data_IF_186812499517
#
_entry.id   IF_186812499517
#
_cell.length_a   1.000
_cell.length_b   1.000
_cell.length_c   1.000
_cell.angle_alpha   90.00
_cell.angle_beta   90.00
_cell.angle_gamma   90.00
#
_symmetry.space_group_name_H-M   'P 1'
#
loop_
_entity.id
_entity.type
_entity.pdbx_description
1 polymer ?
#
# COMPACT_ATOMS: atom_id res chain seq x y z
N UNK A 1 -18.58 -26.12 25.99
CA UNK A 1 -19.80 -25.62 25.98
C UNK A 1 -20.50 -26.18 24.33
N UNK A 2 -22.05 -26.60 24.78
CA UNK A 2 -22.65 -26.77 23.20
C UNK A 2 -24.12 -26.46 23.82
N UNK A 3 -24.64 -26.08 22.60
CA UNK A 3 -25.78 -25.20 22.25
C UNK A 3 -26.83 -26.66 20.96
N UNK A 4 -28.03 -27.17 21.47
CA UNK A 4 -28.75 -27.40 20.74
C UNK A 4 -30.35 -26.70 20.30
N UNK A 5 -30.86 -26.91 19.32
CA UNK A 5 -31.88 -26.91 18.77
C UNK A 5 -33.28 -27.90 19.86
N UNK A 6 -33.85 -27.28 20.03
CA UNK A 6 -35.10 -28.18 21.04
C UNK A 6 -35.73 -28.95 19.11
N UNK A 7 -36.34 -29.86 19.84
CA UNK A 7 -37.72 -30.99 19.10
C UNK A 7 -38.08 -30.45 18.20
N UNK A 8 -38.97 -29.25 18.69
CA UNK A 8 -40.05 -28.35 17.58
C UNK A 8 -39.39 -27.55 17.26
N UNK A 9 -38.16 -26.68 17.75
CA UNK A 9 -37.62 -25.60 17.10
C UNK A 9 -36.64 -26.55 15.35
N UNK A 10 -35.95 -27.61 15.91
CA UNK A 10 -35.83 -28.33 14.75
C UNK A 10 -36.44 -28.66 13.69
N UNK A 11 -38.15 -29.56 13.80
CA UNK A 11 -39.16 -29.30 13.14
C UNK A 11 -39.39 -28.34 12.19
N UNK A 12 -39.42 -27.03 12.96
CA UNK A 12 -40.02 -25.90 12.57
C UNK A 12 -39.12 -25.10 12.10
N UNK A 13 -38.20 -24.88 11.98
CA UNK A 13 -37.07 -24.21 11.19
C UNK A 13 -36.71 -24.45 10.02
N UNK A 14 -36.70 -25.83 9.76
CA UNK A 14 -36.16 -26.81 8.39
C UNK A 14 -34.76 -26.05 8.00
N UNK A 15 -34.06 -25.65 9.14
CA UNK A 15 -32.61 -25.30 8.67
C UNK A 15 -31.53 -26.55 8.84
N UNK A 16 -30.15 -26.25 8.13
CA UNK A 16 -29.62 -27.50 7.89
C UNK A 16 -28.64 -27.43 9.42
N UNK A 17 -28.73 -26.60 10.41
CA UNK A 17 -28.32 -26.79 11.10
C UNK A 17 -28.78 -26.62 12.58
N UNK A 18 -28.55 -27.51 14.01
CA UNK A 18 -29.48 -27.40 15.24
C UNK A 18 -28.40 -27.85 16.27
N UNK A 19 -27.22 -27.29 16.28
CA UNK A 19 -26.35 -27.52 17.14
C UNK A 19 -25.40 -26.31 16.73
N UNK A 20 -24.58 -25.81 17.93
CA UNK A 20 -22.93 -25.39 18.03
C UNK A 20 -22.71 -25.66 19.29
N UNK A 21 -21.27 -26.10 18.61
CA UNK A 21 -20.53 -26.37 19.61
C UNK A 21 -19.11 -25.23 19.82
N UNK A 22 -18.73 -24.70 21.20
CA UNK A 22 -17.94 -24.12 21.15
C UNK A 22 -16.56 -24.92 21.15
N UNK A 23 -15.11 -24.26 20.52
CA UNK A 23 -14.07 -24.85 20.47
C UNK A 23 -12.98 -23.84 20.59
N UNK A 24 -11.99 -24.27 20.91
CA UNK A 24 -11.05 -23.36 21.65
C UNK A 24 -10.82 -21.89 20.69
N UNK A 25 -10.34 -21.98 19.20
CA UNK A 25 -10.50 -21.01 18.57
C UNK A 25 -11.06 -20.86 17.92
N UNK A 26 -12.60 -21.07 18.07
CA UNK A 26 -14.00 -21.37 17.21
C UNK A 26 -14.95 -21.89 17.50
N UNK A 27 -15.97 -21.71 16.72
CA UNK A 27 -17.30 -22.80 16.86
C UNK A 27 -17.68 -23.58 15.69
N UNK A 28 -18.02 -25.02 15.86
CA UNK A 28 -18.62 -25.73 15.17
C UNK A 28 -20.13 -25.91 14.87
N UNK A 29 -20.81 -25.29 14.13
CA UNK A 29 -22.09 -25.50 13.64
C UNK A 29 -22.54 -26.48 12.28
N UNK A 30 -23.23 -27.52 13.31
CA UNK A 30 -23.51 -28.56 12.64
C UNK A 30 -25.31 -29.16 12.83
N UNK A 31 -25.44 -29.94 12.38
CA UNK A 31 -26.93 -30.62 11.19
C UNK A 31 -26.71 -32.22 11.07
N UNK A 32 -27.72 -32.82 10.87
CA UNK A 32 -27.84 -34.43 10.36
C UNK A 32 -26.73 -34.84 9.24
N UNK A 33 -26.58 -33.81 8.69
CA UNK A 33 -25.75 -34.24 7.32
C UNK A 33 -24.91 -33.29 6.67
N UNK A 34 -24.52 -31.98 7.78
CA UNK A 34 -24.50 -30.80 7.47
C UNK A 34 -22.95 -30.35 8.99
N UNK A 35 -21.97 -30.08 8.28
CA UNK A 35 -20.98 -29.34 9.31
C UNK A 35 -19.51 -28.31 8.93
N UNK A 36 -19.85 -27.34 9.35
CA UNK A 36 -19.26 -26.17 9.35
C UNK A 36 -18.12 -25.32 10.66
N UNK A 37 -17.22 -25.66 10.42
CA UNK A 37 -15.89 -25.03 11.38
C UNK A 37 -16.32 -23.42 11.17
N UNK A 38 -16.63 -22.69 12.04
CA UNK A 38 -15.97 -21.19 11.99
C UNK A 38 -14.78 -20.83 13.15
N UNK A 39 -13.77 -20.80 12.82
CA UNK A 39 -12.52 -20.13 13.40
C UNK A 39 -12.90 -18.57 13.76
N UNK A 40 -12.38 -18.43 14.94
CA UNK A 40 -12.71 -17.00 15.38
C UNK A 40 -11.75 -16.13 14.41
N UNK A 41 -11.05 -16.38 13.80
CA UNK A 41 -10.11 -15.18 12.67
C UNK A 41 -10.92 -15.06 11.83
N UNK A 42 -12.22 -15.71 11.30
CA UNK A 42 -12.95 -15.57 10.38
C UNK A 42 -14.35 -14.69 10.16
N UNK A 43 -14.38 -14.58 12.16
CA UNK A 43 -15.85 -14.14 12.65
C UNK A 43 -16.10 -12.53 12.94
N UNK A 44 -17.06 -12.07 12.08
CA UNK A 44 -17.02 -10.60 11.71
C UNK A 44 -17.78 -10.05 13.29
N UNK A 45 -19.14 -10.42 13.08
CA UNK A 45 -19.77 -10.37 14.30
C UNK A 45 -20.63 -11.75 14.68
N UNK A 46 -21.24 -11.75 16.16
CA UNK A 46 -22.14 -12.56 16.36
C UNK A 46 -23.31 -11.66 17.04
N UNK A 47 -24.56 -12.23 16.28
CA UNK A 47 -25.46 -11.66 16.74
C UNK A 47 -26.57 -12.97 17.30
N UNK A 48 -27.28 -12.78 18.54
CA UNK A 48 -28.25 -13.17 19.54
C UNK A 48 -29.42 -12.57 19.46
N UNK A 49 -30.65 -13.16 18.66
CA UNK A 49 -32.07 -12.57 18.17
C UNK A 49 -32.90 -13.48 19.08
N UNK A 50 -33.77 -12.87 20.02
CA UNK A 50 -34.85 -13.12 20.23
C UNK A 50 -36.04 -13.36 19.39
N UNK A 51 -36.49 -14.54 18.98
CA UNK A 51 -37.55 -14.66 17.89
C UNK A 51 -39.19 -14.98 19.16
N UNK A 52 -40.30 -15.42 18.30
CA UNK A 52 -41.67 -15.37 19.11
C UNK A 52 -41.61 -16.50 20.45
N UNK A 53 -40.98 -17.56 19.83
CA UNK A 53 -41.07 -18.59 20.98
C UNK A 53 -39.22 -19.17 21.10
N UNK A 54 -38.40 -18.98 20.00
CA UNK A 54 -37.58 -19.54 20.72
C UNK A 54 -36.52 -18.20 19.92
N UNK A 55 -34.70 -18.52 20.59
CA UNK A 55 -33.43 -17.97 20.61
C UNK A 55 -32.96 -18.17 19.04
N UNK A 56 -31.73 -17.33 18.62
CA UNK A 56 -31.21 -17.62 17.72
C UNK A 56 -29.78 -17.02 17.86
N UNK A 57 -29.13 -17.58 17.22
CA UNK A 57 -27.28 -16.99 16.66
C UNK A 57 -27.21 -17.22 15.56
N UNK A 58 -26.75 -15.95 14.91
CA UNK A 58 -25.61 -15.56 13.63
C UNK A 58 -24.86 -15.32 13.65
N UNK A 59 -23.80 -16.00 12.91
CA UNK A 59 -22.52 -15.66 12.50
C UNK A 59 -22.25 -14.79 11.52
N UNK A 60 -21.62 -14.00 11.53
CA UNK A 60 -21.62 -13.27 9.89
C UNK A 60 -19.78 -13.43 9.81
N UNK A 61 -19.67 -13.76 8.41
CA UNK A 61 -18.46 -14.63 7.95
C UNK A 61 -18.02 -13.22 6.91
N UNK A 62 -16.85 -13.25 6.12
CA UNK A 62 -16.76 -12.50 4.96
C UNK A 62 -17.31 -12.89 3.35
N UNK A 63 -17.84 -12.21 2.70
CA UNK A 63 -18.11 -12.11 1.76
C UNK A 63 -19.70 -12.20 1.64
N UNK A 64 -20.11 -11.67 2.29
CA UNK A 64 -21.63 -11.52 3.22
C UNK A 64 -22.52 -12.91 3.34
N UNK A 65 -21.49 -13.68 4.02
CA UNK A 65 -21.85 -15.53 4.39
C UNK A 65 -22.46 -15.25 5.65
N UNK A 66 -23.47 -15.55 5.71
CA UNK A 66 -24.41 -15.54 7.36
C UNK A 66 -24.64 -17.31 8.06
N UNK A 67 -24.47 -17.47 9.25
CA UNK A 67 -24.20 -18.85 8.88
C UNK A 67 -25.27 -18.83 10.51
N UNK A 68 -26.47 -19.29 10.64
CA UNK A 68 -27.59 -19.46 11.47
C UNK A 68 -27.78 -20.46 12.09
N UNK A 69 -28.05 -20.48 13.77
CA UNK A 69 -28.74 -22.18 14.44
C UNK A 69 -30.29 -20.86 14.87
N UNK A 70 -31.16 -21.93 14.57
CA UNK A 70 -32.28 -21.43 15.18
C UNK A 70 -32.96 -22.33 15.92
N UNK A 71 -34.11 -22.17 16.87
CA UNK A 71 -34.68 -22.91 17.48
C UNK A 71 -34.54 -23.38 19.13
N UNK A 72 -33.62 -22.63 19.20
CA UNK A 72 -32.87 -22.84 20.77
C UNK A 72 -33.53 -22.36 22.03
N UNK A 73 -33.60 -22.77 23.28
CA UNK A 73 -34.09 -22.16 24.28
C UNK A 73 -33.65 -21.00 24.34
N UNK A 74 -34.28 -19.58 24.32
CA UNK A 74 -34.19 -18.42 24.63
C UNK A 74 -32.72 -17.77 25.80
N UNK A 75 -32.80 -18.95 27.23
CA UNK A 75 -32.38 -18.64 28.28
C UNK A 75 -30.67 -19.38 27.97
N UNK A 76 -31.23 -20.72 27.49
CA UNK A 76 -29.87 -20.96 26.71
C UNK A 76 -29.06 -20.31 25.60
N UNK A 77 -29.77 -19.76 24.93
CA UNK A 77 -29.00 -18.92 23.41
C UNK A 77 -28.36 -17.47 24.60
N UNK A 78 -29.00 -16.85 25.28
CA UNK A 78 -28.36 -16.36 25.83
C UNK A 78 -26.97 -16.41 26.39
N UNK A 79 -27.22 -17.20 27.23
CA UNK A 79 -25.87 -18.20 28.31
C UNK A 79 -25.12 -18.44 27.28
N UNK A 80 -24.95 -19.11 25.94
CA UNK A 80 -24.31 -19.24 25.03
C UNK A 80 -23.41 -18.07 24.74
N UNK A 81 -24.14 -17.64 24.01
CA UNK A 81 -23.72 -15.77 23.39
C UNK A 81 -22.94 -15.05 24.20
N UNK A 82 -23.04 -15.20 25.28
CA UNK A 82 -22.29 -14.23 26.29
C UNK A 82 -21.27 -15.01 26.68
N UNK A 83 -20.95 -15.90 26.86
CA UNK A 83 -19.69 -16.46 27.22
C UNK A 83 -18.69 -16.92 25.47
N UNK A 84 -19.58 -17.57 25.21
CA UNK A 84 -19.36 -16.84 23.35
C UNK A 84 -18.50 -16.10 23.40
N UNK A 85 -19.22 -14.90 23.09
CA UNK A 85 -19.29 -13.43 22.63
C UNK A 85 -17.57 -13.39 23.54
N UNK A 86 -17.74 -13.19 25.23
CA UNK A 86 -16.33 -13.26 26.07
C UNK A 86 -15.37 -14.56 25.29
N UNK A 87 -15.36 -14.72 25.13
CA UNK A 87 -13.53 -15.58 24.64
C UNK A 87 -13.38 -15.04 23.30
N UNK A 88 -14.85 -15.08 22.12
CA UNK A 88 -13.80 -14.41 21.04
C UNK A 88 -13.65 -12.98 21.25
N UNK A 89 -14.11 -12.20 22.18
CA UNK A 89 -13.01 -10.62 22.30
C UNK A 89 -12.31 -10.58 22.84
N UNK A 90 -11.48 -11.77 24.28
CA UNK A 90 -10.53 -11.77 24.69
C UNK A 90 -9.72 -12.19 23.74
N UNK A 91 -9.58 -13.73 22.94
CA UNK A 91 -8.72 -13.90 21.97
C UNK A 91 -8.74 -12.81 20.90
N UNK A 92 -9.84 -11.75 20.56
CA UNK A 92 -9.57 -10.80 19.48
C UNK A 92 -8.89 -9.91 19.72
N UNK A 93 -8.93 -9.45 21.03
CA UNK A 93 -7.65 -8.32 21.82
C UNK A 93 -6.64 -9.14 22.22
N UNK A 94 -5.65 -10.40 22.21
CA UNK A 94 -4.84 -11.07 22.07
C UNK A 94 -4.23 -10.87 20.68
N UNK A 95 -4.82 -11.29 19.62
CA UNK A 95 -4.49 -11.17 18.36
C UNK A 95 -4.30 -9.51 17.77
N UNK A 96 -4.97 -8.71 17.90
CA UNK A 96 -4.99 -7.10 17.63
C UNK A 96 -3.60 -6.66 18.35
N UNK A 97 -2.82 -7.01 18.75
CA UNK A 97 -1.65 -7.11 19.26
C UNK A 97 -0.53 -7.41 18.68
N UNK A 98 -0.84 -8.62 17.75
CA UNK A 98 -0.14 -9.27 16.76
C UNK A 98 -0.06 -8.40 15.49
N UNK A 99 -1.30 -7.94 15.19
CA UNK A 99 -1.83 -6.74 14.18
C UNK A 99 -1.09 -5.74 14.76
N UNK A 100 -1.09 -5.05 15.40
CA UNK A 100 -0.41 -3.76 15.59
C UNK A 100 0.97 -4.34 15.53
N UNK A 101 1.56 -5.04 15.88
CA UNK A 101 3.10 -5.35 15.65
C UNK A 101 3.14 -5.60 14.13
N UNK A 102 2.72 -6.04 13.24
CA UNK A 102 2.53 -6.44 11.81
C UNK A 102 2.31 -4.86 11.33
N UNK A 103 1.46 -3.81 11.49
CA UNK A 103 1.17 -2.63 10.76
C UNK A 103 2.17 -1.92 11.02
N UNK A 104 2.45 -1.79 12.54
CA UNK A 104 3.63 -0.49 13.11
C UNK A 104 5.45 -1.56 12.24
N UNK A 105 5.38 -2.46 11.65
CA UNK A 105 6.59 -3.05 11.14
C UNK A 105 6.13 -2.10 9.82
N UNK A 106 5.05 -2.64 9.25
CA UNK A 106 4.77 -1.93 7.44
C UNK A 106 4.98 -0.41 7.61
N UNK A 107 4.41 0.26 8.41
CA UNK A 107 4.60 1.65 8.89
C UNK A 107 6.31 2.04 8.89
N UNK A 108 6.89 1.29 9.79
CA UNK A 108 8.44 2.09 9.79
C UNK A 108 9.08 1.45 8.52
N UNK A 109 8.55 0.25 7.96
CA UNK A 109 9.00 0.37 6.30
C UNK A 109 8.79 1.35 5.01
N UNK A 110 7.27 1.91 5.19
CA UNK A 110 7.00 3.05 4.56
C UNK A 110 7.69 4.69 5.19
N UNK A 111 8.06 4.48 6.18
CA UNK A 111 8.69 5.71 6.81
C UNK A 111 10.07 5.69 6.02
N UNK A 112 10.32 5.26 6.21
CA UNK A 112 11.49 5.12 5.44
C UNK A 112 12.02 4.90 4.16
N UNK A 113 11.19 4.39 3.26
CA UNK A 113 11.15 4.38 1.72
C UNK A 113 10.28 5.96 1.63
N UNK A 114 9.94 6.98 2.18
CA UNK A 114 9.15 7.94 1.76
C UNK A 114 9.67 9.08 2.93
N UNK A 115 10.95 8.91 3.29
CA UNK A 115 12.29 9.72 4.01
C UNK A 115 12.12 11.51 3.09
N UNK A 116 11.90 12.40 4.22
CA UNK A 116 12.19 13.55 4.09
C UNK A 116 13.55 13.37 3.28
N UNK A 117 13.66 14.77 2.24
CA UNK A 117 15.01 14.76 1.29
C UNK A 117 14.61 13.79 -0.25
N UNK A 118 14.44 12.97 -0.43
CA UNK A 118 13.85 12.14 -1.04
C UNK A 118 12.83 12.16 -2.39
N UNK A 119 12.94 11.66 -3.80
CA UNK A 119 12.04 11.53 -4.48
C UNK A 119 11.30 10.75 -4.17
N UNK A 120 9.83 10.36 -3.78
CA UNK A 120 9.28 9.01 -4.14
C UNK A 120 8.78 8.53 -5.50
N UNK A 121 8.68 7.57 -5.60
CA UNK A 121 8.96 7.24 -7.49
C UNK A 121 7.28 6.41 -7.45
N UNK A 122 6.67 6.60 -8.98
CA UNK A 122 5.76 5.61 -8.71
C UNK A 122 5.64 3.92 -8.31
N UNK A 123 6.71 3.73 -8.84
CA UNK A 123 7.38 2.29 -8.34
C UNK A 123 7.21 2.26 -7.13
N UNK A 124 7.84 2.91 -6.23
CA UNK A 124 8.08 2.63 -4.48
C UNK A 124 7.06 2.74 -4.01
N UNK A 125 5.76 3.56 -4.55
CA UNK A 125 4.20 3.46 -3.91
C UNK A 125 3.51 2.08 -4.22
N UNK A 126 3.68 1.71 -5.24
CA UNK A 126 3.13 0.62 -5.37
C UNK A 126 4.04 -0.59 -4.81
N UNK A 127 5.31 -0.50 -4.72
CA UNK A 127 5.68 -1.99 -3.79
C UNK A 127 5.32 -1.79 -2.27
N UNK A 128 4.88 -0.05 -1.80
CA UNK A 128 4.74 0.08 -0.43
C UNK A 128 3.39 -0.45 -0.36
N UNK A 129 2.57 -0.42 -1.60
CA UNK A 129 1.00 -0.90 -1.08
C UNK A 129 0.63 -2.15 -1.77
N UNK A 130 1.61 -2.84 -2.13
CA UNK A 130 2.10 -4.49 -2.15
C UNK A 130 2.49 -5.01 -1.14
N UNK A 131 3.35 -4.12 -0.29
CA UNK A 131 3.68 -4.93 0.84
C UNK A 131 2.43 -4.52 1.52
N UNK A 132 1.95 -4.01 2.21
CA UNK A 132 0.75 -3.52 3.09
C UNK A 132 -0.47 -4.67 2.67
N UNK A 133 -0.40 -4.83 1.48
CA UNK A 133 -1.76 -5.63 1.29
C UNK A 133 -1.20 -6.81 1.35
N UNK A 134 -0.52 -7.35 1.51
CA UNK A 134 0.50 -8.86 1.76
C UNK A 134 0.36 -9.18 3.08
N UNK A 135 0.53 -8.16 3.69
CA UNK A 135 0.91 -7.91 5.01
C UNK A 135 -0.53 -8.10 5.80
N UNK A 136 -1.61 -7.49 5.18
CA UNK A 136 -2.95 -7.35 5.51
C UNK A 136 -3.86 -8.93 5.59
N UNK A 137 -3.10 -9.48 4.93
CA UNK A 137 -3.83 -10.91 4.19
C UNK A 137 -3.67 -12.30 5.37
N UNK A 138 -2.42 -12.10 6.18
CA UNK A 138 -1.78 -12.35 7.05
C UNK A 138 -2.09 -12.38 8.46
N UNK A 139 -3.08 -11.26 8.30
CA UNK A 139 -3.50 -10.58 9.69
C UNK A 139 -4.56 -11.84 10.15
N UNK A 140 -4.51 -11.86 12.33
CA UNK A 140 -4.96 -12.80 12.71
C UNK A 140 -6.72 -12.29 12.78
N UNK A 141 -6.71 -11.08 12.78
CA UNK A 141 -7.80 -10.56 12.96
C UNK A 141 -8.51 -10.28 11.54
N UNK A 142 -9.67 -10.47 11.21
CA UNK A 142 -9.77 -9.61 10.03
C UNK A 142 -10.22 -7.98 10.05
N UNK A 143 -9.90 -7.40 9.25
CA UNK A 143 -9.52 -6.11 8.78
C UNK A 143 -10.14 -5.33 8.65
N UNK A 144 -11.86 -5.20 8.38
CA UNK A 144 -12.81 -4.92 8.98
C UNK A 144 -13.04 -4.83 10.27
N UNK A 145 -12.07 -5.09 11.48
CA UNK A 145 -12.48 -5.01 13.13
C UNK A 145 -11.31 -4.60 12.97
N UNK A 146 -10.28 -4.23 12.67
CA UNK A 146 -8.97 -3.53 13.25
C UNK A 146 -9.53 -2.33 14.30
N UNK A 147 -10.78 -1.43 13.24
CA UNK A 147 -11.03 -0.24 14.11
C UNK A 147 -11.66 -0.02 15.66
N UNK A 148 -11.79 -1.59 15.91
CA UNK A 148 -12.55 -1.89 16.85
C UNK A 148 -11.09 -1.79 18.42
N UNK A 149 -10.37 -2.04 17.90
CA UNK A 149 -9.07 -2.20 18.79
C UNK A 149 -8.23 -0.36 19.02
N UNK A 150 -7.97 -0.28 20.29
CA UNK A 150 -6.85 1.35 20.21
C UNK A 150 -5.52 0.83 19.74
N UNK A 151 -5.21 -0.29 20.10
CA UNK A 151 -3.57 -0.79 19.96
C UNK A 151 -3.37 -0.66 18.77
N UNK A 152 -4.27 -1.07 17.75
CA UNK A 152 -4.19 -1.14 16.32
C UNK A 152 -4.96 -0.08 15.52
N UNK A 153 -5.92 0.97 16.19
CA UNK A 153 -6.73 1.70 15.33
C UNK A 153 -5.73 2.71 14.41
N UNK A 154 -5.00 3.20 14.70
CA UNK A 154 -4.11 4.72 14.01
C UNK A 154 -3.30 3.76 13.39
N UNK A 155 -2.81 2.42 13.35
CA UNK A 155 -1.68 1.81 12.64
C UNK A 155 -2.75 1.51 11.47
N UNK A 156 -3.84 1.18 11.65
CA UNK A 156 -4.70 0.24 10.31
C UNK A 156 -5.20 1.98 9.79
N UNK A 157 -5.42 3.18 10.17
CA UNK A 157 -5.64 3.96 9.62
C UNK A 157 -4.47 4.72 8.44
N UNK A 158 -3.75 4.41 9.28
CA UNK A 158 -2.26 4.99 8.32
C UNK A 158 -2.06 4.21 7.10
N UNK A 159 -1.87 2.54 7.35
CA UNK A 159 -1.92 1.59 5.84
C UNK A 159 -3.12 1.69 5.08
N UNK A 160 -4.53 2.06 5.79
CA UNK A 160 -5.58 2.79 4.81
C UNK A 160 -5.49 4.25 3.88
N UNK A 161 -4.54 5.03 4.37
CA UNK A 161 -3.99 6.23 3.81
C UNK A 161 -3.01 5.96 2.72
N UNK A 162 -2.17 5.11 3.06
CA UNK A 162 -1.38 4.61 1.51
C UNK A 162 -2.04 3.48 1.18
N UNK A 163 -3.13 3.16 0.94
CA UNK A 163 -3.59 2.41 0.16
C UNK A 163 -5.03 3.23 -0.77
N UNK A 164 -5.24 4.20 -0.43
CA UNK A 164 -6.48 4.65 -0.65
C UNK A 164 -5.48 6.34 -1.22
N UNK A 165 -5.79 7.28 -2.13
CA UNK A 165 -6.00 8.62 -2.39
C UNK A 165 -4.17 8.93 -2.63
N UNK A 166 -2.93 7.95 -2.82
CA UNK A 166 -1.93 8.02 -2.55
C UNK A 166 -0.97 8.85 -3.81
N UNK A 167 -1.68 8.96 -5.16
CA UNK A 167 -1.02 9.88 -6.14
C UNK A 167 -1.40 11.23 -5.30
N UNK A 168 -1.76 11.68 -4.90
CA UNK A 168 -1.73 13.53 -4.51
C UNK A 168 -0.82 13.69 -3.01
N UNK A 169 -0.81 12.59 -2.61
CA UNK A 169 0.58 12.36 -1.36
C UNK A 169 1.95 12.64 -1.92
N UNK A 170 1.97 11.78 -2.74
CA UNK A 170 3.03 11.31 -3.30
C UNK A 170 3.31 12.68 -3.84
N UNK A 171 2.80 13.71 -4.61
CA UNK A 171 2.85 14.36 -5.70
C UNK A 171 3.17 15.47 -4.84
N UNK A 172 2.72 15.74 -3.45
CA UNK A 172 2.47 17.19 -2.68
C UNK A 172 3.84 16.48 -2.09
N UNK A 173 4.28 15.67 -2.02
CA UNK A 173 6.00 14.92 -1.20
C UNK A 173 6.35 15.24 -2.24
N UNK A 174 6.70 14.58 -3.89
CA UNK A 174 7.37 15.11 -4.66
C UNK A 174 7.57 16.44 -4.82
N UNK A 175 6.70 17.50 -4.39
CA UNK A 175 6.91 19.02 -4.98
C UNK A 175 7.52 19.66 -3.77
N UNK A 176 7.26 19.48 -2.51
CA UNK A 176 7.77 19.69 -1.03
C UNK A 176 9.54 19.17 -1.32
N UNK A 177 10.22 18.26 -1.89
CA UNK A 177 11.35 17.86 -2.41
C UNK A 177 11.73 18.49 -3.09
N UNK A 178 11.04 18.62 -4.78
CA UNK A 178 11.30 19.91 -5.36
C UNK A 178 11.99 21.25 -5.27
N UNK A 179 11.20 21.80 -4.48
CA UNK A 179 11.22 22.91 -3.82
C UNK A 179 12.67 23.21 -3.26
N UNK A 180 12.68 22.26 -2.10
CA UNK A 180 13.78 22.17 -1.47
C UNK A 180 15.32 21.37 -2.68
N UNK A 181 15.07 21.15 -3.51
CA UNK A 181 16.28 20.81 -4.23
C UNK A 181 16.47 22.35 -5.30
N UNK A 182 15.62 22.84 -5.87
CA UNK A 182 15.94 24.06 -6.40
C UNK A 182 16.38 25.38 -5.11
N UNK A 183 16.47 25.33 -4.12
CA UNK A 183 16.25 26.48 -3.09
C UNK A 183 18.04 25.84 -3.24
N UNK A 184 18.41 24.51 -2.33
CA UNK A 184 19.24 24.28 -2.46
C UNK A 184 20.57 24.37 -3.26
N UNK A 185 19.97 23.86 -4.86
CA UNK A 185 20.81 24.17 -5.72
C UNK A 185 20.55 25.30 -6.54
N UNK A 186 20.13 26.13 -6.31
CA UNK A 186 19.84 27.21 -7.32
C UNK A 186 21.13 27.96 -7.90
N UNK A 187 22.20 27.67 -7.50
CA UNK A 187 23.55 28.04 -8.49
C UNK A 187 23.80 27.41 -9.20
N UNK A 188 23.78 26.23 -9.05
CA UNK A 188 23.06 25.08 -10.46
C UNK A 188 22.69 25.37 -11.66
N UNK A 189 21.21 25.45 -11.19
CA UNK A 189 20.07 26.09 -11.89
C UNK A 189 20.70 27.19 -12.98
N UNK A 190 20.97 28.02 -12.30
CA UNK A 190 21.47 29.20 -12.41
C UNK A 190 22.41 29.45 -14.10
N UNK A 191 23.50 28.42 -13.45
CA UNK A 191 25.10 28.88 -13.87
C UNK A 191 24.95 27.42 -14.89
N UNK A 192 24.58 26.36 -15.02
CA UNK A 192 24.51 24.76 -15.42
C UNK A 192 24.49 25.25 -17.22
N UNK A 193 23.59 26.40 -17.55
CA UNK A 193 23.51 26.61 -19.00
C UNK A 193 23.90 27.99 -19.29
N UNK A 194 24.09 28.17 -20.95
CA UNK A 194 24.52 29.18 -21.27
C UNK A 194 23.04 30.70 -20.23
N UNK A 195 21.94 30.10 -20.09
CA UNK A 195 20.90 30.84 -19.83
C UNK A 195 20.16 30.42 -17.93
N UNK A 196 19.89 31.11 -17.07
CA UNK A 196 19.23 30.28 -16.12
C UNK A 196 18.06 29.15 -16.76
N UNK A 197 18.02 27.90 -15.89
CA UNK A 197 16.58 27.23 -16.55
C UNK A 197 15.65 27.98 -15.51
N UNK A 198 14.52 27.65 -16.82
CA UNK A 198 13.44 28.24 -16.26
C UNK A 198 12.59 27.11 -15.23
N UNK A 199 11.46 27.26 -14.60
CA UNK A 199 11.10 26.98 -13.59
C UNK A 199 10.77 25.31 -13.65
N UNK A 200 10.01 25.65 -14.96
CA UNK A 200 9.39 23.88 -15.94
C UNK A 200 10.58 22.97 -16.27
N UNK A 201 11.62 23.25 -16.45
CA UNK A 201 13.08 22.85 -16.79
C UNK A 201 13.85 23.13 -15.90
N UNK A 202 13.74 23.45 -14.56
CA UNK A 202 14.56 22.91 -13.40
C UNK A 202 13.72 21.94 -12.68
N UNK A 203 12.85 21.83 -12.82
CA UNK A 203 11.68 20.72 -12.18
C UNK A 203 11.84 19.35 -13.23
N UNK A 204 11.83 19.62 -14.42
CA UNK A 204 12.87 18.50 -15.22
C UNK A 204 13.82 17.63 -14.91
N UNK A 205 14.45 18.74 -14.43
CA UNK A 205 15.83 18.05 -14.14
C UNK A 205 15.58 17.80 -12.79
N UNK A 206 14.70 17.74 -11.69
CA UNK A 206 15.38 17.32 -10.55
C UNK A 206 14.28 16.00 -10.12
N UNK A 207 13.53 15.92 -11.29
CA UNK A 207 12.51 14.64 -10.98
C UNK A 207 13.32 13.55 -10.93
N UNK A 208 12.77 12.54 -10.04
CA UNK A 208 13.53 11.33 -9.41
C UNK A 208 12.80 10.22 -10.21
N UNK A 209 11.91 10.35 -11.06
CA UNK A 209 11.22 8.85 -11.34
C UNK A 209 12.26 8.34 -12.75
N UNK A 210 12.04 6.68 -12.39
CA UNK A 210 13.40 6.04 -13.12
C UNK A 210 12.84 6.06 -14.72
N UNK A 211 11.81 6.62 -15.13
CA UNK A 211 11.27 7.04 -16.61
C UNK A 211 10.41 8.30 -16.91
N UNK A 212 11.04 9.26 -17.69
CA UNK A 212 10.47 10.43 -17.82
C UNK A 212 10.08 10.76 -19.25
N UNK A 213 8.87 11.44 -19.19
CA UNK A 213 9.00 11.60 -20.96
C UNK A 213 8.70 13.12 -20.43
N UNK A 214 9.15 14.36 -20.81
CA UNK A 214 9.35 15.67 -21.12
C UNK A 214 9.19 15.89 -22.10
N UNK A 215 7.67 17.16 -22.28
CA UNK A 215 6.63 17.15 -23.85
C UNK A 215 7.74 19.01 -23.75
N UNK A 216 8.21 19.07 -24.88
CA UNK A 216 8.97 19.77 -25.57
C UNK A 216 8.94 20.68 -26.85
N UNK A 217 8.12 21.53 -27.02
CA UNK A 217 8.01 22.23 -28.42
C UNK A 217 9.39 22.32 -28.88
N UNK A 218 9.31 23.30 -30.15
CA UNK A 218 10.55 24.07 -30.90
C UNK A 218 11.01 24.82 -29.74
N UNK A 219 12.28 25.31 -29.91
CA UNK A 219 13.27 26.67 -29.00
C UNK A 219 12.94 26.06 -27.79
N UNK A 220 12.37 25.29 -26.63
CA UNK A 220 11.88 25.05 -25.39
C UNK A 220 13.34 25.14 -24.98
N UNK A 221 14.46 24.50 -25.23
CA UNK A 221 15.78 24.30 -24.41
C UNK A 221 15.77 22.84 -24.18
N UNK A 222 15.41 22.03 -25.31
CA UNK A 222 15.51 20.56 -25.37
C UNK A 222 16.45 20.00 -24.87
N UNK A 223 17.73 20.67 -25.51
CA UNK A 223 19.29 20.04 -25.06
C UNK A 223 19.49 20.83 -24.23
N UNK A 224 18.99 21.92 -23.65
CA UNK A 224 19.50 22.83 -21.83
C UNK A 224 19.12 21.69 -21.04
N UNK A 225 17.62 20.94 -21.33
CA UNK A 225 17.25 19.76 -20.07
C UNK A 225 18.39 18.41 -20.21
N UNK A 226 18.47 17.86 -21.09
CA UNK A 226 19.23 16.96 -21.21
C UNK A 226 20.69 17.10 -20.75
N UNK A 227 21.55 18.28 -20.70
CA UNK A 227 22.64 18.80 -20.45
C UNK A 227 22.80 18.68 -18.78
N UNK A 228 21.51 19.27 -18.73
CA UNK A 228 21.61 20.04 -17.20
C UNK A 228 21.46 18.65 -16.48
N UNK A 229 20.43 17.57 -16.86
CA UNK A 229 19.81 16.51 -16.08
C UNK A 229 21.26 15.43 -15.75
N UNK A 230 22.36 15.69 -16.77
CA UNK A 230 23.41 14.71 -16.80
C UNK A 230 24.28 15.51 -15.82
N UNK A 231 24.70 16.87 -15.51
CA UNK A 231 25.33 17.33 -14.87
C UNK A 231 24.74 17.30 -13.08
N UNK A 232 23.16 17.47 -13.44
CA UNK A 232 22.51 16.97 -11.83
C UNK A 232 22.89 16.08 -11.31
N UNK A 233 23.00 14.48 -12.03
CA UNK A 233 23.10 13.08 -11.56
C UNK A 233 24.51 13.20 -11.19
N UNK A 234 25.41 13.82 -11.86
CA UNK A 234 26.92 13.81 -11.34
C UNK A 234 27.00 15.04 -10.08
N UNK A 235 26.54 16.26 -10.07
CA UNK A 235 26.52 16.72 -8.94
C UNK A 235 25.78 15.79 -7.61
N UNK A 236 25.07 15.22 -8.06
CA UNK A 236 23.97 14.53 -6.86
C UNK A 236 24.89 12.88 -6.16
N UNK A 237 25.88 13.11 -7.46
CA UNK A 237 26.38 11.58 -6.80
C UNK A 237 25.54 10.38 -7.15
N UNK A 238 24.35 10.52 -8.08
CA UNK A 238 23.42 9.80 -7.85
C UNK A 238 23.86 8.62 -9.43
N UNK A 239 24.70 9.09 -10.44
CA UNK A 239 25.41 8.83 -11.54
C UNK A 239 27.03 8.60 -11.71
N UNK A 240 27.94 7.76 -12.09
CA UNK A 240 29.19 8.11 -12.38
C UNK A 240 28.84 8.47 -14.13
N UNK A 241 30.30 8.82 -14.67
CA UNK A 241 30.41 9.81 -15.78
C UNK A 241 29.92 8.67 -17.06
N UNK A 242 30.73 7.79 -16.90
CA UNK A 242 30.74 6.28 -17.52
C UNK A 242 29.23 5.95 -17.24
N UNK A 243 27.83 5.76 -16.48
CA UNK A 243 27.20 5.47 -16.76
C UNK A 243 25.80 6.25 -17.19
N UNK A 244 26.15 7.32 -17.69
CA UNK A 244 25.32 8.17 -18.50
C UNK A 244 25.68 7.75 -20.37
N UNK A 245 24.73 7.74 -20.45
CA UNK A 245 24.13 7.26 -22.16
C UNK A 245 23.36 8.83 -22.22
N UNK A 246 23.92 9.40 -23.70
CA UNK A 246 22.79 10.30 -24.42
C UNK A 246 23.00 9.39 -25.93
N UNK A 247 21.42 9.87 -26.16
CA UNK A 247 20.86 9.65 -27.56
C UNK A 247 20.59 10.63 -28.26
N UNK A 248 20.71 10.51 -29.62
CA UNK A 248 20.57 11.91 -30.36
C UNK A 248 20.21 10.86 -31.85
N UNK A 249 19.23 11.55 -32.94
CA UNK A 249 18.98 11.21 -34.00
C UNK A 249 19.95 10.96 -34.87
N UNK A 250 20.65 12.27 -35.36
CA UNK A 250 21.71 13.11 -36.17
C UNK A 250 23.15 13.16 -35.72
N UNK A 251 23.98 12.61 -36.48
CA UNK A 251 25.30 12.49 -36.16
C UNK A 251 25.77 14.23 -35.63
N UNK A 252 25.69 15.34 -36.26
CA UNK A 252 25.56 16.64 -36.16
C UNK A 252 24.93 16.82 -34.18
N UNK A 253 23.72 16.98 -34.32
CA UNK A 253 23.11 16.93 -33.25
C UNK A 253 24.08 15.85 -31.72
N UNK A 254 24.37 14.70 -32.16
CA UNK A 254 25.05 14.13 -31.21
C UNK A 254 26.55 14.85 -30.96
N UNK A 255 27.07 15.07 -31.67
CA UNK A 255 28.51 16.26 -31.79
C UNK A 255 27.96 17.33 -30.74
N UNK A 256 26.97 18.26 -31.47
CA UNK A 256 26.84 19.33 -30.34
C UNK A 256 26.86 19.05 -28.81
N UNK A 257 25.57 17.92 -28.66
CA UNK A 257 25.65 17.42 -27.09
C UNK A 257 27.06 17.31 -26.80
N UNK A 258 28.29 16.71 -27.03
CA UNK A 258 29.13 16.37 -26.47
C UNK A 258 29.72 17.61 -26.63
N UNK A 259 29.95 18.59 -27.30
CA UNK A 259 30.22 20.47 -27.07
C UNK A 259 29.90 20.52 -26.09
N UNK A 260 28.65 20.91 -25.62
CA UNK A 260 27.80 21.46 -24.41
C UNK A 260 28.41 20.57 -23.20
N UNK A 261 28.13 19.27 -23.33
CA UNK A 261 28.83 18.47 -22.12
C UNK A 261 30.21 18.53 -22.15
N UNK A 262 31.03 18.93 -22.87
CA UNK A 262 32.67 19.45 -22.33
C UNK A 262 32.90 20.85 -21.57
N UNK A 263 31.93 21.71 -22.28
CA UNK A 263 31.75 23.07 -22.13
C UNK A 263 31.23 23.16 -20.44
N UNK A 264 30.10 23.05 -20.37
CA UNK A 264 28.99 23.17 -18.86
C UNK A 264 29.94 21.93 -17.92
N UNK A 265 30.04 21.01 -18.34
CA UNK A 265 30.45 20.34 -17.36
C UNK A 265 32.12 19.71 -16.90
N UNK A 266 32.24 20.42 -17.63
CA UNK A 266 34.05 19.80 -17.89
C UNK A 266 34.43 18.41 -18.04
N UNK A 267 33.74 17.55 -18.51
CA UNK A 267 33.96 15.95 -18.89
C UNK A 267 34.36 16.10 -20.34
N UNK A 268 34.76 15.20 -20.26
CA UNK A 268 34.52 14.04 -21.87
C UNK A 268 34.31 12.44 -21.75
N UNK A 269 33.74 12.44 -21.03
CA UNK A 269 33.93 10.88 -20.11
C UNK A 269 31.68 10.19 -20.46
N UNK A 270 31.34 11.29 -20.60
CA UNK A 270 30.22 11.27 -20.97
C UNK A 270 30.02 11.44 -22.80
N UNK A 271 29.62 10.55 -23.24
CA UNK A 271 29.60 10.59 -24.86
C UNK A 271 27.94 10.87 -25.46
N UNK A 272 27.93 11.22 -26.16
CA UNK A 272 26.49 11.27 -26.73
C UNK A 272 26.53 9.95 -28.52
N UNK A 273 25.49 9.87 -28.40
CA UNK A 273 25.59 8.41 -29.80
C UNK A 273 24.31 8.93 -30.46
N UNK A 274 24.64 8.48 -31.60
CA UNK A 274 23.63 7.83 -32.24
C UNK A 274 23.22 6.72 -32.29
N UNK A 275 21.78 6.40 -32.51
CA UNK A 275 21.03 4.88 -32.22
C UNK A 275 22.05 4.27 -33.27
N UNK A 276 22.25 4.53 -34.54
CA UNK A 276 23.23 3.72 -35.20
C UNK A 276 24.24 2.99 -34.70
N UNK A 277 25.30 4.23 -34.18
CA UNK A 277 26.65 3.74 -33.80
C UNK A 277 26.81 3.09 -31.84
N UNK A 278 25.89 3.04 -31.50
CA UNK A 278 25.30 2.46 -30.61
C UNK A 278 25.14 1.46 -30.71
N UNK A 279 24.79 0.85 -31.53
CA UNK A 279 23.91 -0.41 -32.26
C UNK A 279 24.94 -1.12 -32.72
N UNK A 280 26.50 -0.38 -33.31
CA UNK A 280 27.83 -1.07 -33.46
C UNK A 280 28.57 -1.92 -32.76
N UNK A 281 28.77 -1.60 -31.21
CA UNK A 281 29.57 -1.98 -30.49
C UNK A 281 28.10 -2.74 -29.43
#
# INVERSE_FOLDING_TARGET
>A
MELRATTLGKRMAQHPYDRVQLLNAGVKVSGDSHEYLIPFNQLLSIHCKRGLVWGELEFTLPGEKVVRLHGTEWSETQRFYHHLNTLWQQWSAEMSDIAADVLRQQLAEVARSSAEGKWLTRQQVSDIQRKIRHALSGLPVPTVRLDAFDNCRELWRQCQSWLSNTEKARLEHNQTFTESMLEQYRGFFAAVESSPLNPAQARAVVNGERSLLVLAGAGSGKTSVLVARAGWLLTRGEAAAEQILLLAFGRQAAQEMDERIRERLGTEEISARTFHSLALH
#
